data_IF_662056930243
#
_entry.id   IF_662056930243
#
_cell.length_a   1.000
_cell.length_b   1.000
_cell.length_c   1.000
_cell.angle_alpha   90.00
_cell.angle_beta   90.00
_cell.angle_gamma   90.00
#
_symmetry.space_group_name_H-M   'P 1'
#
loop_
_entity.id
_entity.type
_entity.pdbx_description
1 polymer ?
#
# COMPACT_ATOMS: atom_id res chain seq x y z
N UNK A 1 6.28 -7.47 -7.51
CA UNK A 1 5.19 -6.52 -7.00
C UNK A 1 4.01 -6.89 -6.31
N UNK A 2 3.35 -8.02 -7.06
CA UNK A 2 1.60 -8.17 -6.43
C UNK A 2 1.68 -9.64 -6.04
N UNK A 3 2.98 -9.90 -5.37
CA UNK A 3 2.87 -11.37 -3.97
C UNK A 3 2.82 -10.87 -2.78
N UNK A 4 3.49 -9.92 -2.26
CA UNK A 4 3.52 -8.86 -1.38
C UNK A 4 1.72 -8.30 -0.77
N UNK A 5 0.95 -8.24 -1.99
CA UNK A 5 -0.09 -7.98 -1.91
C UNK A 5 -1.09 -9.33 -1.18
N UNK A 6 -0.89 -10.21 -1.65
CA UNK A 6 -1.46 -11.22 -1.11
C UNK A 6 -1.24 -12.11 0.16
N UNK A 7 -0.12 -11.71 0.40
CA UNK A 7 0.02 -11.67 2.16
C UNK A 7 -0.61 -10.89 3.42
N UNK A 8 -1.31 -10.06 2.65
CA UNK A 8 -1.64 -9.39 3.95
C UNK A 8 -3.39 -9.74 3.73
N UNK A 9 -3.46 -10.02 2.61
CA UNK A 9 -5.20 -10.61 2.94
C UNK A 9 -5.03 -11.97 3.49
N UNK A 10 -3.70 -12.86 3.32
CA UNK A 10 -3.99 -14.13 3.40
C UNK A 10 -4.40 -14.56 4.88
N UNK A 11 -3.82 -13.02 6.13
CA UNK A 11 -4.74 -13.96 7.02
C UNK A 11 -5.66 -13.67 7.90
N UNK A 12 -6.37 -13.08 6.36
CA UNK A 12 -8.07 -12.91 6.49
C UNK A 12 -8.21 -14.12 5.62
N UNK A 13 -8.47 -14.99 5.81
CA UNK A 13 -8.44 -16.53 5.30
C UNK A 13 -9.93 -16.76 5.97
N UNK A 14 -11.33 -16.56 5.45
CA UNK A 14 -11.84 -17.17 5.90
C UNK A 14 -12.30 -18.54 4.84
N UNK A 15 -12.30 -20.36 5.03
CA UNK A 15 -11.87 -20.95 4.50
C UNK A 15 -12.95 -21.08 3.48
N UNK A 16 -13.74 -20.07 3.06
CA UNK A 16 -14.47 -20.07 1.76
C UNK A 16 -13.59 -18.84 0.64
N UNK A 17 -13.72 -19.46 -0.50
CA UNK A 17 -13.16 -18.66 -1.56
C UNK A 17 -13.88 -17.68 -1.95
N UNK A 18 -13.74 -16.31 -2.40
CA UNK A 18 -14.77 -15.13 -2.68
C UNK A 18 -15.45 -15.58 -3.80
N UNK A 19 -15.24 -16.35 -5.13
CA UNK A 19 -15.66 -16.63 -5.94
C UNK A 19 -17.20 -17.70 -5.32
N UNK A 20 -16.91 -18.37 -4.66
CA UNK A 20 -17.85 -19.36 -4.08
C UNK A 20 -19.43 -17.98 -3.14
N UNK A 21 -18.42 -17.19 -2.13
CA UNK A 21 -19.45 -16.08 -1.58
C UNK A 21 -20.21 -14.91 -2.92
N UNK A 22 -19.77 -15.05 -3.98
CA UNK A 22 -20.12 -13.87 -5.02
C UNK A 22 -20.97 -15.08 -5.54
N UNK A 23 -20.92 -16.34 -5.73
CA UNK A 23 -22.27 -17.35 -6.15
C UNK A 23 -23.18 -17.96 -5.16
N UNK A 24 -23.00 -17.57 -4.11
CA UNK A 24 -23.80 -17.73 -2.83
C UNK A 24 -25.00 -16.27 -2.88
N UNK A 25 -24.17 -14.97 -3.00
CA UNK A 25 -24.63 -13.88 -3.20
C UNK A 25 -25.54 -13.60 -4.25
N UNK A 26 -25.02 -14.42 -5.15
CA UNK A 26 -26.48 -14.70 -6.25
C UNK A 26 -27.51 -15.81 -6.91
N UNK A 27 -27.50 -16.62 -5.39
CA UNK A 27 -28.36 -17.56 -5.46
C UNK A 27 -28.39 -18.56 -6.10
N UNK A 28 -26.92 -18.83 -6.79
CA UNK A 28 -26.35 -19.90 -7.85
C UNK A 28 -25.95 -20.91 -7.37
N UNK A 29 -25.64 -21.14 -6.01
CA UNK A 29 -24.91 -22.15 -5.60
C UNK A 29 -25.70 -23.31 -4.81
N UNK A 30 -24.90 -24.71 -5.43
CA UNK A 30 -25.92 -25.45 -4.73
C UNK A 30 -26.50 -25.95 -3.78
N UNK A 31 -27.65 -26.43 -3.05
CA UNK A 31 -28.07 -26.36 -1.78
C UNK A 31 -26.68 -27.16 -0.67
N UNK A 32 -26.41 -28.10 -1.26
CA UNK A 32 -25.14 -28.79 -0.24
C UNK A 32 -23.92 -27.38 -0.37
N UNK A 33 -23.54 -26.67 -0.90
CA UNK A 33 -22.79 -25.71 -0.80
C UNK A 33 -23.42 -24.50 0.13
N UNK A 34 -24.18 -24.22 0.00
CA UNK A 34 -25.11 -22.97 0.41
C UNK A 34 -25.27 -23.26 2.07
N UNK A 35 -24.92 -24.54 2.81
CA UNK A 35 -25.11 -24.73 3.90
C UNK A 35 -23.99 -24.75 4.78
N UNK A 36 -22.73 -25.46 3.64
CA UNK A 36 -21.40 -25.54 4.29
C UNK A 36 -20.67 -23.51 4.34
N UNK A 37 -21.51 -23.13 3.57
CA UNK A 37 -20.40 -21.31 3.75
C UNK A 37 -21.53 -21.11 4.91
N UNK A 38 -22.80 -21.38 5.20
CA UNK A 38 -23.28 -21.06 6.65
C UNK A 38 -22.67 -21.42 7.58
N UNK A 39 -22.34 -22.31 7.24
CA UNK A 39 -21.75 -23.29 8.40
C UNK A 39 -20.68 -22.28 9.38
N UNK A 40 -19.43 -22.24 7.95
CA UNK A 40 -18.28 -20.91 8.51
C UNK A 40 -18.54 -19.86 8.63
N UNK A 41 -19.51 -19.17 8.15
CA UNK A 41 -20.02 -17.58 7.99
C UNK A 41 -20.01 -17.43 9.58
N UNK A 42 -21.44 -18.50 10.29
CA UNK A 42 -21.76 -18.74 11.28
C UNK A 42 -20.22 -18.66 12.94
N UNK A 43 -19.19 -19.00 12.37
CA UNK A 43 -17.87 -19.30 13.03
C UNK A 43 -17.59 -17.80 13.17
N UNK A 44 -17.80 -16.86 11.97
CA UNK A 44 -17.03 -15.46 12.32
C UNK A 44 -18.05 -14.70 12.31
N UNK A 45 -18.52 -13.83 13.27
CA UNK A 45 -19.47 -13.08 13.52
C UNK A 45 -18.87 -11.44 12.28
N UNK A 46 -18.00 -10.89 12.09
CA UNK A 46 -17.67 -10.14 10.96
C UNK A 46 -17.77 -10.78 9.81
N UNK A 47 -17.51 -11.77 9.50
CA UNK A 47 -17.91 -12.14 8.46
C UNK A 47 -19.15 -12.38 8.19
N UNK A 48 -19.96 -12.86 8.93
CA UNK A 48 -21.48 -12.67 8.73
C UNK A 48 -22.19 -11.43 9.31
N UNK A 49 -22.01 -10.45 9.52
CA UNK A 49 -22.30 -8.68 9.81
C UNK A 49 -21.78 -8.33 7.95
N UNK A 50 -20.59 -8.79 7.73
CA UNK A 50 -20.41 -8.30 6.53
C UNK A 50 -21.28 -9.03 4.93
N UNK A 51 -21.49 -10.57 5.48
CA UNK A 51 -22.21 -10.77 4.76
C UNK A 51 -23.86 -10.67 4.38
N UNK A 52 -24.23 -10.24 5.32
CA UNK A 52 -25.51 -9.56 5.49
C UNK A 52 -25.37 -8.47 4.93
N UNK A 53 -24.54 -7.56 5.16
CA UNK A 53 -24.38 -5.81 4.28
C UNK A 53 -24.52 -6.44 2.67
N UNK A 54 -23.61 -7.38 2.49
CA UNK A 54 -23.40 -7.58 1.19
C UNK A 54 -24.86 -8.27 0.34
N UNK A 55 -25.97 -8.74 1.04
CA UNK A 55 -27.02 -9.45 0.74
C UNK A 55 -28.27 -8.09 0.74
N UNK A 56 -27.85 -6.96 1.26
CA UNK A 56 -28.94 -6.07 1.61
C UNK A 56 -28.21 -5.20 0.10
N UNK A 57 -27.20 -5.55 -0.74
CA UNK A 57 -27.01 -5.10 -2.20
C UNK A 57 -28.22 -4.90 -3.11
N UNK A 58 -28.68 -4.14 -3.82
CA UNK A 58 -30.14 -4.69 -5.20
C UNK A 58 -29.50 -5.27 -5.95
N UNK A 59 -28.27 -4.77 -6.72
CA UNK A 59 -27.98 -5.83 -7.69
C UNK A 59 -26.20 -6.45 -7.85
N UNK A 60 -26.63 -7.58 -7.38
CA UNK A 60 -25.08 -8.46 -7.24
C UNK A 60 -24.51 -8.39 -7.84
N UNK A 61 -24.55 -8.36 -9.72
CA UNK A 61 -23.57 -7.96 -10.55
C UNK A 61 -22.46 -6.76 -10.53
N UNK A 62 -22.98 -5.79 -9.89
CA UNK A 62 -22.08 -4.49 -9.62
C UNK A 62 -21.41 -4.53 -8.56
N UNK A 63 -21.39 -5.67 -7.73
CA UNK A 63 -20.30 -6.04 -6.33
C UNK A 63 -18.88 -6.36 -7.08
N UNK A 64 -18.58 -7.38 -7.82
CA UNK A 64 -17.56 -6.90 -8.72
C UNK A 64 -17.11 -5.81 -9.40
N UNK A 65 -18.04 -4.96 -9.82
CA UNK A 65 -17.63 -3.36 -10.77
C UNK A 65 -16.87 -2.45 -9.47
N UNK A 66 -17.89 -2.64 -7.91
CA UNK A 66 -17.09 -1.53 -7.28
C UNK A 66 -16.30 -2.35 -6.35
N UNK A 67 -16.01 -3.74 -6.65
CA UNK A 67 -14.31 -3.96 -6.08
C UNK A 67 -13.27 -3.64 -6.92
N UNK A 68 -13.22 -3.72 -8.46
CA UNK A 68 -12.87 -3.12 -9.34
C UNK A 68 -12.44 -1.57 -9.13
N UNK A 69 -13.40 -0.98 -8.69
CA UNK A 69 -13.57 0.52 -8.83
C UNK A 69 -12.88 0.55 -7.35
N UNK A 70 -13.10 0.05 -6.15
CA UNK A 70 -12.24 -0.01 -4.72
C UNK A 70 -10.97 -0.12 -4.63
N UNK A 71 -10.64 -1.04 -5.63
CA UNK A 71 -9.50 -1.59 -5.71
C UNK A 71 -8.17 -0.79 -6.62
N UNK A 72 -9.03 0.19 -7.42
CA UNK A 72 -7.90 1.46 -8.08
C UNK A 72 -8.23 2.30 -7.55
N UNK A 73 -8.93 2.75 -6.72
CA UNK A 73 -8.65 4.26 -6.11
C UNK A 73 -8.03 4.11 -4.96
N UNK A 74 -7.96 2.84 -4.37
CA UNK A 74 -7.25 2.24 -3.30
C UNK A 74 -5.35 2.37 -3.68
N UNK A 75 -5.23 2.18 -4.68
CA UNK A 75 -3.69 1.73 -5.82
C UNK A 75 -3.63 3.24 -6.17
N UNK A 76 -4.61 4.01 -6.30
CA UNK A 76 -4.64 5.51 -6.89
C UNK A 76 -4.32 6.11 -5.61
N UNK A 77 -4.39 6.26 -4.51
CA UNK A 77 -4.40 7.26 -3.54
C UNK A 77 -2.72 6.69 -2.72
N UNK A 78 -2.72 5.01 -2.88
CA UNK A 78 -1.50 4.68 -1.98
C UNK A 78 -0.25 5.89 -2.87
N UNK A 79 -0.11 5.46 -4.25
CA UNK A 79 0.43 6.10 -5.17
C UNK A 79 0.46 7.75 -4.95
N UNK A 80 -0.66 8.22 -5.50
CA UNK A 80 -0.60 9.34 -4.77
C UNK A 80 0.44 10.04 -3.35
N UNK A 81 -0.19 9.60 -2.56
CA UNK A 81 0.68 9.82 -1.52
C UNK A 81 2.30 9.24 -1.32
N UNK A 82 2.48 8.11 -2.29
CA UNK A 82 4.01 7.58 -2.42
C UNK A 82 4.88 8.71 -3.18
N UNK A 83 3.67 9.52 -4.31
CA UNK A 83 4.72 10.22 -5.14
C UNK A 83 5.14 11.82 -4.41
N UNK A 84 4.21 11.99 -3.78
CA UNK A 84 4.15 13.39 -2.43
C UNK A 84 5.42 13.11 -1.51
N UNK A 85 5.10 11.62 -0.77
CA UNK A 85 6.51 11.65 -0.22
C UNK A 85 7.50 11.77 -1.28
N UNK A 86 7.86 11.40 -2.11
CA UNK A 86 8.93 11.24 -3.15
C UNK A 86 9.36 12.76 -3.65
N UNK A 87 8.76 13.37 -3.95
CA UNK A 87 8.82 14.86 -4.06
C UNK A 87 9.19 15.46 -2.92
N UNK A 88 8.98 14.92 -1.63
CA UNK A 88 9.57 15.91 -0.77
C UNK A 88 11.12 15.39 -0.07
N UNK A 89 11.02 13.88 -0.58
CA UNK A 89 12.50 13.75 -0.76
C UNK A 89 13.69 15.27 -1.05
N UNK A 90 14.45 15.43 -0.30
CA UNK A 90 15.30 16.29 -0.26
C UNK A 90 16.12 15.54 -1.75
N UNK A 91 16.65 15.99 -2.39
CA UNK A 91 17.70 15.68 -3.66
C UNK A 91 18.95 15.83 -2.88
N UNK A 92 19.24 14.85 -2.89
CA UNK A 92 20.90 15.21 -2.35
C UNK A 92 21.35 15.73 -3.12
N UNK A 93 21.87 17.05 -3.05
CA UNK A 93 22.83 18.05 -3.80
C UNK A 93 24.37 17.67 -3.60
N UNK A 94 24.42 16.95 -4.43
CA UNK A 94 25.85 16.63 -4.56
C UNK A 94 26.87 17.87 -4.74
N UNK A 95 26.12 19.03 -4.84
CA UNK A 95 27.05 20.37 -5.08
C UNK A 95 27.20 21.00 -3.83
N UNK A 96 26.81 21.04 -3.41
CA UNK A 96 26.65 21.22 -1.66
C UNK A 96 28.02 20.71 -1.04
N UNK A 97 28.30 18.99 -0.76
CA UNK A 97 29.34 18.76 -0.60
C UNK A 97 30.88 19.16 -2.11
N UNK A 98 30.40 19.75 -2.86
CA UNK A 98 31.78 20.24 -3.57
C UNK A 98 32.17 21.92 -2.98
N UNK A 99 31.16 22.71 -2.49
CA UNK A 99 31.25 23.99 -2.29
C UNK A 99 31.71 23.67 -0.83
N UNK A 100 31.10 22.78 0.32
CA UNK A 100 32.09 22.69 1.60
C UNK A 100 33.31 22.43 1.26
N UNK A 101 33.76 21.38 0.08
CA UNK A 101 34.95 20.82 0.30
C UNK A 101 35.65 21.80 -0.41
N UNK A 102 35.74 22.94 -1.46
CA UNK A 102 36.21 24.14 -1.34
C UNK A 102 36.91 25.17 -0.67
N UNK A 103 35.70 25.22 0.52
CA UNK A 103 36.29 26.30 1.30
C UNK A 103 36.72 25.65 2.60
N UNK A 104 36.86 24.31 2.78
CA UNK A 104 38.07 23.60 3.26
C UNK A 104 38.92 23.61 2.84
N UNK A 105 39.46 23.55 1.37
CA UNK A 105 40.76 24.13 0.87
C UNK A 105 41.48 25.36 0.96
N UNK A 106 40.10 26.56 0.81
CA UNK A 106 40.91 27.73 1.12
C UNK A 106 40.94 27.80 2.45
N UNK A 107 40.08 27.67 3.41
CA UNK A 107 40.94 27.28 4.52
C UNK A 107 42.61 27.33 5.06
N UNK A 108 42.42 25.86 4.08
CA UNK A 108 43.94 25.36 4.63
C UNK A 108 44.91 26.18 4.00
N UNK A 109 44.89 27.01 2.38
CA UNK A 109 45.42 27.77 1.53
C UNK A 109 45.76 29.16 2.71
N UNK A 110 44.94 29.65 3.31
CA UNK A 110 45.13 31.17 4.09
C UNK A 110 45.67 30.98 5.40
N UNK A 111 45.76 29.82 5.92
CA UNK A 111 46.38 29.47 6.90
C UNK A 111 47.68 28.92 6.46
N UNK A 112 47.99 28.53 5.71
CA UNK A 112 49.61 27.89 4.58
C UNK A 112 49.85 29.27 4.64
N UNK A 113 49.60 30.36 4.14
CA UNK A 113 49.83 31.69 4.00
C UNK A 113 50.26 32.33 4.65
N UNK A 114 49.66 32.42 5.80
CA UNK A 114 49.64 33.40 7.16
C UNK A 114 51.27 32.65 7.71
N UNK A 115 51.10 31.19 7.66
CA UNK A 115 52.71 30.64 8.15
C UNK A 115 53.72 30.59 7.93
N UNK A 116 53.79 31.19 6.34
CA UNK A 116 54.63 31.09 5.64
C UNK A 116 55.32 32.70 5.95
N UNK A 117 54.29 33.32 5.49
CA UNK A 117 55.05 35.17 5.71
C UNK A 117 55.13 35.70 7.45
N UNK A 118 54.45 34.36 7.94
CA UNK A 118 55.15 34.88 9.92
C UNK A 118 56.47 33.98 10.28
N UNK A 119 56.94 33.80 8.83
CA UNK A 119 58.40 32.50 9.00
C UNK A 119 58.95 32.76 8.26
N UNK A 120 59.24 33.65 7.29
CA UNK A 120 59.97 34.90 6.87
C UNK A 120 60.40 36.55 7.18
#
# INVERSE_FOLDING_TARGET
>A
MSDNLKDILSHLNTDIDQETLLLYLQDKLPDHKKQDVERVLSGNEFAADAMDGLQQFDDKKKINHVVDMLNRDLKKKVEKKMQLREKMKLKDQPWLYAVVFIFIILIILCYMIIVRMAKD
#
